data_IF_184784749274
#
_entry.id   IF_184784749274
#
_cell.length_a   1.000
_cell.length_b   1.000
_cell.length_c   1.000
_cell.angle_alpha   90.00
_cell.angle_beta   90.00
_cell.angle_gamma   90.00
#
_symmetry.space_group_name_H-M   'P 1'
#
loop_
_entity.id
_entity.type
_entity.pdbx_description
1 polymer ?
#
# COMPACT_ATOMS: atom_id res chain seq x y z
N UNK A 1 -42.95 -18.37 9.08
CA UNK A 1 -42.72 -17.96 7.71
C UNK A 1 -41.80 -16.95 7.46
N UNK A 2 -41.96 -16.11 8.80
CA UNK A 2 -40.98 -14.64 8.33
C UNK A 2 -39.62 -15.20 8.77
N UNK A 3 -39.48 -16.31 9.43
CA UNK A 3 -37.80 -16.38 9.45
C UNK A 3 -37.08 -17.47 8.33
N UNK A 4 -37.96 -17.80 7.33
CA UNK A 4 -37.73 -18.94 6.21
C UNK A 4 -37.63 -17.67 5.24
N UNK A 5 -37.80 -16.37 4.60
CA UNK A 5 -38.09 -15.29 4.45
C UNK A 5 -36.20 -14.60 4.57
N UNK A 6 -36.00 -14.13 5.86
CA UNK A 6 -35.65 -13.69 6.44
C UNK A 6 -34.02 -14.82 6.33
N UNK A 7 -33.45 -16.34 5.99
CA UNK A 7 -32.98 -16.89 5.58
C UNK A 7 -32.45 -16.43 4.33
N UNK A 8 -33.39 -16.64 3.26
CA UNK A 8 -33.48 -16.37 2.00
C UNK A 8 -32.61 -15.07 1.56
N UNK A 9 -33.20 -13.87 2.01
CA UNK A 9 -32.74 -12.93 2.03
C UNK A 9 -31.10 -12.74 2.46
N UNK A 10 -30.50 -13.09 3.75
CA UNK A 10 -29.22 -13.31 3.81
C UNK A 10 -28.16 -14.60 2.42
N UNK A 11 -28.96 -15.40 2.18
CA UNK A 11 -28.25 -16.06 1.29
C UNK A 11 -28.25 -15.16 0.01
N UNK A 12 -29.23 -14.65 -0.44
CA UNK A 12 -29.18 -13.65 -1.62
C UNK A 12 -27.96 -12.68 -1.55
N UNK A 13 -28.25 -12.46 -0.36
CA UNK A 13 -27.36 -10.90 -0.05
C UNK A 13 -25.84 -11.34 -0.11
N UNK A 14 -25.42 -12.37 0.82
CA UNK A 14 -23.79 -13.25 0.43
C UNK A 14 -23.98 -13.64 -0.83
N UNK A 15 -24.74 -13.99 -1.93
CA UNK A 15 -24.23 -14.33 -3.56
C UNK A 15 -24.02 -13.39 -4.30
N UNK A 16 -24.70 -11.56 -3.99
CA UNK A 16 -24.22 -10.71 -4.52
C UNK A 16 -22.59 -10.54 -4.19
N UNK A 17 -22.48 -10.71 -3.04
CA UNK A 17 -20.95 -10.06 -2.94
C UNK A 17 -19.97 -10.78 -3.55
N UNK A 18 -20.21 -12.31 -4.04
CA UNK A 18 -19.47 -12.64 -4.81
C UNK A 18 -19.25 -12.43 -6.29
N UNK A 19 -20.34 -11.95 -6.55
CA UNK A 19 -20.25 -11.57 -8.38
C UNK A 19 -19.61 -9.91 -8.16
N UNK A 20 -19.87 -9.13 -7.00
CA UNK A 20 -18.95 -7.86 -6.86
C UNK A 20 -17.82 -7.67 -7.52
N UNK A 21 -17.16 -9.21 -7.03
CA UNK A 21 -15.31 -9.14 -7.14
C UNK A 21 -14.83 -9.18 -8.75
N UNK A 22 -14.64 -8.27 -9.24
CA UNK A 22 -13.86 -8.14 -10.77
C UNK A 22 -12.77 -8.48 -11.02
N UNK A 23 -12.59 -8.93 -11.41
CA UNK A 23 -10.86 -9.77 -11.82
C UNK A 23 -10.40 -8.23 -11.82
N UNK A 24 -9.30 -7.99 -11.46
CA UNK A 24 -8.61 -6.86 -11.72
C UNK A 24 -7.88 -6.92 -13.11
N UNK A 25 -8.22 -5.90 -13.70
CA UNK A 25 -7.72 -5.64 -15.59
C UNK A 25 -6.02 -6.11 -15.59
N UNK A 26 -5.73 -5.86 -14.83
CA UNK A 26 -3.64 -5.64 -14.92
C UNK A 26 -3.58 -7.02 -14.38
N UNK A 27 -4.24 -7.84 -14.22
CA UNK A 27 -3.69 -9.51 -13.57
C UNK A 27 -3.49 -10.13 -14.49
N UNK A 28 -1.73 -10.94 -14.68
CA UNK A 28 -2.00 -11.79 -15.80
C UNK A 28 -2.10 -13.06 -15.13
N UNK A 29 -2.23 -14.02 -16.27
CA UNK A 29 -2.90 -15.59 -15.27
C UNK A 29 -1.71 -16.24 -14.74
N UNK A 30 0.08 -15.90 -14.96
CA UNK A 30 0.67 -16.33 -14.34
C UNK A 30 0.86 -15.60 -13.00
N UNK A 31 0.28 -14.58 -12.80
CA UNK A 31 0.63 -14.28 -11.11
C UNK A 31 0.09 -15.12 -10.08
N UNK A 32 -0.49 -16.09 -10.34
CA UNK A 32 -0.66 -17.38 -8.97
C UNK A 32 -0.43 -18.14 -9.18
N UNK A 33 0.77 -18.43 -10.33
CA UNK A 33 1.76 -19.50 -10.58
C UNK A 33 2.94 -19.54 -9.73
N UNK A 34 2.87 -20.83 -9.41
CA UNK A 34 4.22 -21.40 -8.77
C UNK A 34 5.53 -21.01 -9.25
N UNK A 35 6.94 -20.41 -9.23
CA UNK A 35 7.66 -20.62 -9.87
C UNK A 35 8.39 -22.19 -9.81
N UNK A 36 8.30 -22.70 -11.15
CA UNK A 36 8.92 -24.19 -11.51
C UNK A 36 9.36 -24.01 -12.47
N UNK A 37 10.26 -24.84 -12.75
CA UNK A 37 12.12 -25.35 -12.60
C UNK A 37 11.54 -25.74 -14.78
N UNK A 38 9.94 -25.88 -15.40
CA UNK A 38 9.49 -25.96 -16.59
C UNK A 38 9.40 -24.67 -17.35
N UNK A 39 11.03 -24.90 -18.22
CA UNK A 39 10.36 -23.55 -19.36
C UNK A 39 9.12 -23.55 -20.70
N UNK A 40 9.37 -22.45 -21.20
CA UNK A 40 9.37 -20.89 -20.74
C UNK A 40 8.33 -21.01 -19.92
N UNK A 41 9.15 -20.06 -18.03
CA UNK A 41 7.77 -19.47 -17.73
C UNK A 41 7.90 -17.68 -17.79
N UNK A 42 7.00 -17.19 -17.71
CA UNK A 42 6.83 -15.48 -17.58
C UNK A 42 7.09 -14.75 -16.21
N UNK A 43 8.73 -14.17 -16.08
CA UNK A 43 9.17 -13.80 -14.90
C UNK A 43 7.75 -12.67 -14.82
N UNK A 44 8.05 -12.61 -13.29
CA UNK A 44 6.96 -11.39 -12.36
C UNK A 44 7.45 -9.82 -12.60
N UNK A 45 8.20 -9.48 -14.23
CA UNK A 45 8.49 -8.07 -14.39
C UNK A 45 7.33 -7.50 -14.87
N UNK A 46 7.46 -5.87 -14.44
CA UNK A 46 6.59 -4.80 -14.60
C UNK A 46 4.93 -5.45 -14.18
N UNK A 47 4.96 -6.18 -13.09
CA UNK A 47 3.44 -6.17 -12.39
C UNK A 47 3.10 -4.89 -12.07
N UNK A 48 1.69 -4.74 -12.48
CA UNK A 48 0.86 -3.49 -11.74
C UNK A 48 0.62 -4.11 -10.14
N UNK A 49 0.62 -3.60 -9.33
CA UNK A 49 0.05 -4.45 -7.91
C UNK A 49 -0.29 -2.90 -7.22
N UNK A 50 -1.44 -3.51 -6.38
CA UNK A 50 -2.12 -2.53 -6.04
C UNK A 50 -1.87 -2.69 -4.63
N UNK A 51 -1.74 -1.34 -3.97
CA UNK A 51 -1.30 -1.30 -2.84
C UNK A 51 -2.09 -1.93 -1.88
N UNK A 52 -1.03 -2.54 -0.59
CA UNK A 52 -2.12 -3.68 0.44
C UNK A 52 -2.59 -2.46 1.40
N UNK A 53 -3.15 -1.42 1.44
CA UNK A 53 -3.81 -0.16 1.89
C UNK A 53 -4.07 1.09 1.15
N UNK A 54 -3.47 2.12 2.03
CA UNK A 54 -4.24 3.75 1.52
C UNK A 54 -2.78 4.20 1.65
N UNK A 55 -2.08 4.45 0.07
CA UNK A 55 -0.92 4.88 -0.36
C UNK A 55 -1.03 6.61 0.48
N UNK A 56 0.03 6.88 1.19
CA UNK A 56 0.00 8.04 1.09
C UNK A 56 1.59 8.42 0.49
N UNK A 57 1.68 9.97 0.00
CA UNK A 57 2.15 11.10 -1.00
C UNK A 57 2.86 11.88 0.39
N UNK A 58 4.25 12.20 -0.02
CA UNK A 58 4.53 13.11 1.00
C UNK A 58 6.09 13.64 0.37
N UNK A 59 6.45 14.21 0.66
CA UNK A 59 7.53 15.29 0.06
C UNK A 59 7.48 16.28 -0.51
N UNK A 60 8.64 16.67 -1.18
CA UNK A 60 8.27 17.76 -2.07
C UNK A 60 8.30 17.62 -3.75
N UNK A 61 7.06 18.16 -4.43
CA UNK A 61 6.67 17.65 -5.42
C UNK A 61 8.04 18.07 -6.80
N UNK A 62 8.52 19.06 -6.51
CA UNK A 62 10.01 19.54 -7.10
C UNK A 62 11.18 18.46 -7.28
N UNK A 63 11.28 17.51 -6.07
CA UNK A 63 12.58 16.73 -5.97
C UNK A 63 11.81 15.33 -6.34
N UNK A 64 12.80 14.56 -6.46
CA UNK A 64 12.84 13.08 -6.85
C UNK A 64 12.62 12.28 -5.39
N UNK A 65 11.56 12.33 -4.64
CA UNK A 65 11.34 11.64 -3.29
C UNK A 65 11.39 10.06 -3.69
N UNK A 66 12.07 9.81 -2.37
CA UNK A 66 11.97 8.09 -2.29
C UNK A 66 11.78 7.84 -1.11
N UNK A 67 11.18 7.02 -0.71
CA UNK A 67 11.14 6.41 0.99
C UNK A 67 11.93 5.00 0.83
N UNK A 68 13.00 5.47 2.23
CA UNK A 68 14.14 3.97 1.77
C UNK A 68 13.69 3.18 2.91
N UNK A 69 13.59 3.13 4.41
CA UNK A 69 12.52 2.94 5.18
C UNK A 69 12.27 3.29 6.30
N UNK A 70 11.05 2.53 6.87
CA UNK A 70 10.37 3.14 7.80
C UNK A 70 9.79 2.20 8.91
N UNK A 71 9.68 2.84 10.68
CA UNK A 71 9.51 2.60 11.22
C UNK A 71 8.33 2.92 12.39
N UNK A 72 7.66 1.95 13.00
CA UNK A 72 6.62 2.68 13.63
C UNK A 72 7.07 2.83 15.34
N UNK A 73 6.92 4.20 15.82
CA UNK A 73 7.03 4.29 16.93
C UNK A 73 6.60 3.86 18.15
N UNK A 74 6.70 3.86 19.56
CA UNK A 74 5.74 3.59 20.36
C UNK A 74 4.30 3.69 20.62
N UNK A 75 3.91 3.15 20.77
CA UNK A 75 2.30 4.15 21.06
C UNK A 75 1.22 3.81 19.36
N UNK A 76 2.61 3.15 18.13
CA UNK A 76 2.17 3.35 17.22
C UNK A 76 0.92 4.20 16.76
N UNK A 77 1.38 5.30 16.81
CA UNK A 77 0.31 6.64 16.40
C UNK A 77 1.07 7.29 15.26
N UNK A 78 2.40 7.08 15.22
CA UNK A 78 3.27 7.79 14.46
C UNK A 78 4.49 6.48 13.64
N UNK A 79 5.05 6.89 12.30
CA UNK A 79 5.65 6.26 11.87
C UNK A 79 6.72 7.21 11.50
N UNK A 80 8.08 6.93 11.98
CA UNK A 80 9.14 7.73 11.20
C UNK A 80 9.78 7.03 9.90
N UNK A 81 10.02 7.61 8.76
CA UNK A 81 10.43 7.33 7.65
C UNK A 81 11.74 8.05 7.15
N UNK A 82 12.72 7.72 6.83
CA UNK A 82 13.70 7.56 6.11
C UNK A 82 13.77 7.67 4.92
N UNK A 83 13.80 9.25 4.01
CA UNK A 83 13.79 9.53 2.54
C UNK A 83 15.14 9.55 2.24
N UNK A 84 15.29 10.19 0.97
CA UNK A 84 16.47 10.37 0.39
C UNK A 84 16.71 11.71 0.84
N UNK A 85 15.92 12.95 1.35
CA UNK A 85 16.31 14.04 1.60
C UNK A 85 16.32 14.31 3.54
N UNK A 86 16.71 13.09 4.41
CA UNK A 86 16.49 13.40 5.51
C UNK A 86 15.43 12.00 6.13
N UNK A 87 14.67 12.77 7.64
CA UNK A 87 13.60 11.86 8.28
C UNK A 87 12.46 12.43 8.27
N UNK A 88 11.64 11.85 8.22
CA UNK A 88 10.23 12.71 8.52
C UNK A 88 9.40 11.78 9.60
N UNK A 89 8.50 12.67 10.15
CA UNK A 89 7.44 11.54 11.05
C UNK A 89 5.81 11.78 10.78
N UNK A 90 5.75 10.86 10.25
CA UNK A 90 4.25 10.67 9.92
C UNK A 90 2.77 10.64 10.87
N UNK A 91 2.13 11.02 10.91
CA UNK A 91 0.97 10.93 11.71
C UNK A 91 0.22 9.92 11.10
N UNK A 92 -0.40 9.21 11.56
CA UNK A 92 -0.84 7.73 10.58
C UNK A 92 -2.18 8.27 10.55
N UNK A 93 -3.35 8.55 11.37
CA UNK A 93 -4.35 9.34 11.64
C UNK A 93 -4.89 10.50 11.17
N UNK A 94 -4.05 11.17 10.59
CA UNK A 94 -4.03 12.95 9.76
C UNK A 94 -3.24 12.31 8.93
N UNK A 95 -2.49 11.13 8.53
CA UNK A 95 -1.59 11.17 7.24
C UNK A 95 -1.28 12.06 6.65
N UNK A 96 -0.54 12.96 7.88
CA UNK A 96 0.17 14.16 7.23
C UNK A 96 1.52 14.13 8.15
N UNK A 97 2.82 14.62 7.63
CA UNK A 97 3.64 14.43 8.44
C UNK A 97 3.85 15.83 9.42
N UNK A 98 4.25 15.62 10.84
CA UNK A 98 4.01 15.93 12.17
C UNK A 98 5.35 16.96 12.02
N UNK A 99 6.65 16.15 11.68
CA UNK A 99 8.19 16.96 11.63
C UNK A 99 8.56 16.12 10.61
N UNK A 100 9.79 17.08 10.43
CA UNK A 100 10.91 17.01 9.45
C UNK A 100 12.70 17.07 9.88
N UNK A 101 12.93 16.40 9.71
CA UNK A 101 14.89 16.69 9.66
C UNK A 101 15.19 16.69 8.18
N UNK A 102 15.50 17.69 7.42
CA UNK A 102 16.13 17.69 6.04
C UNK A 102 17.44 17.78 6.39
N UNK A 103 18.28 16.81 4.97
CA UNK A 103 19.40 17.45 5.29
C UNK A 103 20.24 18.23 5.00
N UNK A 104 19.00 19.04 4.31
CA UNK A 104 19.88 20.40 3.67
C UNK A 104 19.42 21.72 4.78
N UNK A 105 18.96 21.37 5.96
CA UNK A 105 18.73 21.98 6.45
C UNK A 105 19.77 22.04 8.23
N UNK A 106 20.79 21.41 7.81
CA UNK A 106 21.93 20.62 8.98
C UNK A 106 23.28 21.06 7.71
N UNK A 107 24.12 22.33 8.79
CA UNK A 107 25.32 22.67 8.29
C UNK A 107 26.01 21.75 7.89
N UNK A 108 25.99 20.73 8.68
CA UNK A 108 27.01 19.35 7.99
C UNK A 108 26.40 18.32 6.79
N UNK A 109 25.85 19.07 6.36
CA UNK A 109 25.50 17.73 5.09
C UNK A 109 24.69 18.65 4.23
N UNK A 110 24.72 20.10 3.93
CA UNK A 110 24.29 21.42 3.32
C UNK A 110 25.18 20.86 1.90
N UNK A 111 25.01 20.59 0.73
CA UNK A 111 25.53 20.28 -0.50
C UNK A 111 25.20 21.99 -0.67
#
# INVERSE_FOLDING_TARGET
>A
MLTRFLSLAVLLCLNASVWAQKPKAHRHKTDRKTLADSLPMAMPYNRLIDAAGTSVVYGDAQLENHTLDLTPLPGNRQVVIEDRYGIAVLDRASRQISYRWSLRDDPATKQ
#
